data_IF_963007434901
#
_entry.id   IF_963007434901
#
_cell.length_a   1.000
_cell.length_b   1.000
_cell.length_c   1.000
_cell.angle_alpha   90.00
_cell.angle_beta   90.00
_cell.angle_gamma   90.00
#
_symmetry.space_group_name_H-M   'P 1'
#
loop_
_entity.id
_entity.type
_entity.pdbx_description
1 polymer ?
#
# COMPACT_ATOMS: atom_id res chain seq x y z
N UNK A 1 10.43 -19.34 -7.35
CA UNK A 1 10.14 -19.44 -8.92
C UNK A 1 8.53 -19.23 -9.45
N UNK A 2 8.14 -18.97 -10.62
CA UNK A 2 7.02 -18.40 -11.22
C UNK A 2 5.95 -19.40 -11.46
N UNK A 3 6.72 -20.42 -10.80
CA UNK A 3 5.64 -21.64 -10.80
C UNK A 3 4.21 -21.85 -9.61
N UNK A 4 3.86 -20.39 -8.87
CA UNK A 4 3.01 -20.33 -7.78
C UNK A 4 2.14 -18.85 -8.72
N UNK A 5 1.88 -18.42 -9.36
CA UNK A 5 1.84 -17.29 -10.35
C UNK A 5 0.15 -17.77 -11.08
N UNK A 6 -1.27 -17.99 -10.62
CA UNK A 6 -2.35 -18.52 -11.23
C UNK A 6 -1.70 -17.16 -12.74
N UNK A 7 -2.28 -17.64 -13.91
CA UNK A 7 -1.85 -17.17 -15.21
C UNK A 7 -2.75 -16.21 -15.61
N UNK A 8 -3.59 -15.73 -15.37
CA UNK A 8 -4.67 -14.52 -15.46
C UNK A 8 -3.98 -13.37 -15.11
N UNK A 9 -3.10 -13.10 -14.45
CA UNK A 9 -2.34 -11.34 -14.02
C UNK A 9 -1.00 -11.43 -14.60
N UNK A 10 -0.31 -12.29 -15.32
CA UNK A 10 0.73 -12.46 -15.52
C UNK A 10 1.47 -12.55 -17.08
N UNK A 11 2.37 -11.63 -17.82
CA UNK A 11 2.54 -12.05 -19.14
C UNK A 11 3.91 -12.18 -18.96
N UNK A 12 4.36 -13.78 -19.34
CA UNK A 12 5.48 -14.21 -19.84
C UNK A 12 6.36 -13.22 -20.45
N UNK A 13 7.80 -13.02 -20.06
CA UNK A 13 8.70 -12.42 -20.65
C UNK A 13 10.12 -13.53 -20.82
N UNK A 14 11.23 -12.62 -22.01
CA UNK A 14 12.47 -14.05 -22.18
C UNK A 14 13.31 -14.28 -21.05
N UNK A 15 13.17 -12.87 -20.46
CA UNK A 15 14.24 -12.82 -18.82
C UNK A 15 13.18 -12.83 -17.73
N UNK A 16 11.78 -13.10 -18.00
CA UNK A 16 11.07 -13.20 -16.70
C UNK A 16 9.18 -13.26 -16.61
N UNK A 17 8.69 -12.47 -16.39
CA UNK A 17 7.33 -12.14 -16.18
C UNK A 17 7.15 -10.54 -15.82
N UNK A 18 5.95 -9.74 -16.49
CA UNK A 18 5.24 -8.92 -15.87
C UNK A 18 4.14 -9.16 -15.10
N UNK A 19 3.97 -8.58 -14.29
CA UNK A 19 2.88 -8.72 -13.38
C UNK A 19 1.48 -7.66 -13.71
N UNK A 20 0.62 -8.06 -14.00
CA UNK A 20 -0.15 -6.78 -14.43
C UNK A 20 -1.15 -6.73 -12.75
N UNK A 21 -1.18 -5.49 -12.18
CA UNK A 21 -1.99 -5.13 -10.87
C UNK A 21 -3.34 -3.98 -11.03
N UNK A 22 -4.11 -5.02 -10.98
CA UNK A 22 -5.34 -4.02 -10.75
C UNK A 22 -5.42 -2.82 -9.86
N UNK A 23 -5.96 -1.65 -10.21
CA UNK A 23 -6.25 -0.71 -9.58
C UNK A 23 -8.20 -0.30 -8.91
N UNK A 24 -8.32 -0.74 -7.81
CA UNK A 24 -9.48 -0.97 -7.51
C UNK A 24 -10.07 0.34 -7.29
N UNK A 25 -9.34 1.77 -6.70
CA UNK A 25 -10.10 2.80 -6.92
C UNK A 25 -8.74 3.90 -6.36
N UNK A 26 -8.88 4.97 -6.54
CA UNK A 26 -8.06 5.88 -5.94
C UNK A 26 -9.46 7.10 -5.19
N UNK A 27 -9.03 7.52 -4.44
CA UNK A 27 -9.52 8.63 -3.48
C UNK A 27 -9.07 9.33 -2.78
N UNK A 28 -9.56 10.81 -2.74
CA UNK A 28 -9.23 12.07 -2.03
C UNK A 28 -9.46 11.79 -0.05
N UNK A 29 -8.09 12.01 0.45
CA UNK A 29 -8.82 12.32 1.46
C UNK A 29 -8.35 13.63 2.54
N UNK A 30 -8.23 13.87 3.58
CA UNK A 30 -7.55 15.13 4.24
C UNK A 30 -6.59 14.53 5.13
N UNK A 31 -4.85 14.62 5.35
CA UNK A 31 -4.64 14.28 6.76
C UNK A 31 -5.07 14.76 7.78
N UNK A 32 -5.10 14.17 8.79
CA UNK A 32 -5.52 14.16 9.85
C UNK A 32 -4.57 14.75 10.90
N UNK A 33 -4.45 15.46 12.57
CA UNK A 33 -3.96 15.54 13.36
C UNK A 33 -3.24 14.74 13.92
N UNK A 34 -2.16 15.19 14.20
CA UNK A 34 -1.28 13.79 15.20
C UNK A 34 -1.18 13.48 16.48
N UNK A 35 -1.86 12.63 17.09
CA UNK A 35 -1.92 12.43 18.88
C UNK A 35 -0.86 11.94 19.65
N UNK A 36 0.01 12.80 20.28
CA UNK A 36 1.00 12.21 21.16
C UNK A 36 0.46 11.75 22.52
N UNK A 37 0.55 10.92 23.02
CA UNK A 37 0.13 10.86 24.89
C UNK A 37 1.53 10.67 24.96
N UNK A 38 0.98 11.50 26.59
CA UNK A 38 2.14 11.65 27.55
C UNK A 38 2.32 10.96 28.85
N UNK A 39 3.18 10.22 29.38
CA UNK A 39 3.28 9.74 30.59
C UNK A 39 2.37 7.88 30.23
N UNK A 40 1.96 8.02 28.64
CA UNK A 40 1.86 6.50 28.45
C UNK A 40 3.03 5.41 28.14
N UNK A 41 2.74 4.45 28.18
CA UNK A 41 4.32 3.41 28.19
C UNK A 41 4.45 3.20 26.53
N UNK A 42 5.14 3.55 25.99
CA UNK A 42 5.23 3.15 24.44
C UNK A 42 4.24 4.05 23.61
N UNK A 43 4.37 5.37 24.22
CA UNK A 43 3.00 6.61 23.78
C UNK A 43 1.97 6.22 22.80
N UNK A 44 1.16 4.95 24.11
CA UNK A 44 0.30 4.37 24.08
C UNK A 44 -0.74 5.37 24.68
N UNK A 45 -2.11 5.54 24.82
CA UNK A 45 -2.91 6.25 25.64
C UNK A 45 -3.45 5.78 26.97
N UNK A 46 -3.05 4.12 26.83
CA UNK A 46 -3.60 3.59 28.38
C UNK A 46 -1.88 4.21 29.53
N UNK A 47 -2.13 4.59 30.53
CA UNK A 47 -1.68 5.35 31.36
C UNK A 47 -1.00 6.58 30.74
N UNK A 48 -1.45 6.77 29.73
CA UNK A 48 -1.29 8.40 29.20
C UNK A 48 -2.24 9.24 30.52
N UNK A 49 -1.18 10.46 31.27
CA UNK A 49 -2.30 11.54 31.55
C UNK A 49 -2.57 12.77 30.97
N UNK A 50 -2.04 12.49 29.44
CA UNK A 50 -3.02 13.80 28.97
C UNK A 50 -2.49 13.20 26.98
N UNK A 51 -3.41 13.83 26.20
CA UNK A 51 -2.50 13.91 24.71
C UNK A 51 -2.50 15.54 24.28
N UNK A 52 -0.98 15.44 23.62
CA UNK A 52 -1.08 16.78 22.84
C UNK A 52 -1.42 16.32 21.37
N UNK A 53 -2.28 17.13 20.71
CA UNK A 53 -2.79 17.17 19.16
C UNK A 53 -1.72 18.19 18.54
N UNK A 54 -1.12 17.71 17.46
CA UNK A 54 -0.91 18.19 16.59
C UNK A 54 -1.21 18.58 15.15
N UNK A 55 -1.79 19.57 14.76
CA UNK A 55 -2.43 20.38 13.55
C UNK A 55 -1.62 20.59 12.19
N UNK A 56 -0.28 20.60 12.28
CA UNK A 56 0.87 20.63 11.23
C UNK A 56 0.70 20.55 9.96
N UNK A 57 0.13 18.97 10.08
CA UNK A 57 -0.19 18.11 8.92
C UNK A 57 -2.25 18.19 8.63
N UNK A 58 -3.05 18.62 9.51
CA UNK A 58 -4.19 18.61 9.30
C UNK A 58 -4.89 18.94 8.14
N UNK A 59 -5.70 18.81 7.35
CA UNK A 59 -5.98 19.25 6.13
C UNK A 59 -5.06 19.60 4.69
N UNK A 60 -4.02 18.60 4.98
CA UNK A 60 -2.91 18.16 3.82
C UNK A 60 -3.76 17.27 3.13
N UNK A 61 -3.87 17.72 1.91
CA UNK A 61 -4.73 16.71 0.68
C UNK A 61 -3.43 15.01 0.64
N UNK A 62 -4.13 14.01 0.69
CA UNK A 62 -3.86 12.69 0.46
C UNK A 62 -4.60 11.98 -0.58
N UNK A 63 -4.01 11.27 -0.82
CA UNK A 63 -4.42 10.54 -2.19
C UNK A 63 -4.75 9.00 -1.69
N UNK A 64 -5.81 7.95 -1.44
CA UNK A 64 -5.25 6.94 -1.49
C UNK A 64 -5.50 6.09 -2.45
N UNK A 65 -4.47 5.02 -3.01
CA UNK A 65 -4.74 3.60 -3.63
C UNK A 65 -4.85 2.51 -3.66
N UNK A 66 -5.82 2.38 -3.63
CA UNK A 66 -6.03 0.58 -3.22
C UNK A 66 -5.79 -0.33 -4.47
N UNK A 67 -5.17 -1.09 -4.54
CA UNK A 67 -5.14 -2.36 -5.22
C UNK A 67 -6.01 -3.30 -5.35
N UNK A 68 -6.72 -4.36 -6.52
CA UNK A 68 -6.93 -5.76 -6.32
C UNK A 68 -6.18 -6.28 -5.92
N UNK A 69 -6.17 -7.57 -5.83
CA UNK A 69 -5.62 -8.69 -4.91
C UNK A 69 -4.57 -9.49 -5.56
N UNK A 70 -4.15 -8.70 -6.47
CA UNK A 70 -3.39 -9.54 -7.60
C UNK A 70 -1.81 -9.50 -7.89
N UNK A 71 -1.14 -8.90 -6.39
CA UNK A 71 -0.24 -9.28 -5.83
C UNK A 71 0.34 -10.41 -5.34
N UNK A 72 1.27 -11.36 -5.67
CA UNK A 72 1.39 -13.20 -5.44
C UNK A 72 2.64 -12.54 -4.33
N UNK A 73 3.90 -11.57 -4.73
CA UNK A 73 5.34 -12.37 -3.90
C UNK A 73 5.30 -10.45 -3.39
N UNK A 74 6.10 -10.75 -1.54
CA UNK A 74 6.48 -10.08 -1.15
C UNK A 74 7.75 -8.82 -2.23
N UNK A 75 8.08 -9.54 -3.26
CA UNK A 75 9.28 -8.97 -4.62
C UNK A 75 8.22 -8.15 -5.53
N UNK A 76 7.37 -8.67 -5.97
CA UNK A 76 6.31 -8.04 -6.62
C UNK A 76 5.70 -6.84 -6.25
N UNK A 77 5.24 -6.30 -4.60
CA UNK A 77 4.67 -5.57 -3.71
C UNK A 77 5.62 -4.38 -3.74
N UNK A 78 7.18 -4.51 -3.49
CA UNK A 78 8.28 -3.64 -3.44
C UNK A 78 8.29 -3.15 -4.66
N UNK A 79 8.47 -3.68 -6.02
CA UNK A 79 8.21 -2.65 -7.80
C UNK A 79 7.36 -2.58 -7.61
N UNK A 80 6.48 -2.81 -7.74
CA UNK A 80 4.72 -1.86 -7.51
C UNK A 80 4.90 -0.70 -6.64
N UNK A 81 4.92 -0.83 -5.60
CA UNK A 81 5.78 0.56 -4.79
C UNK A 81 6.96 1.21 -5.49
N UNK A 82 8.48 0.76 -5.92
CA UNK A 82 8.82 1.79 -6.68
C UNK A 82 8.64 2.77 -7.93
N UNK A 83 7.57 1.51 -8.56
CA UNK A 83 6.53 2.20 -9.70
C UNK A 83 6.06 3.26 -9.73
N UNK A 84 5.47 3.03 -8.48
CA UNK A 84 4.11 3.75 -8.07
C UNK A 84 5.32 4.96 -7.73
N UNK A 85 5.99 4.85 -7.22
CA UNK A 85 7.34 6.51 -6.69
C UNK A 85 7.52 6.65 -7.58
N UNK A 86 8.02 6.44 -8.64
CA UNK A 86 8.43 6.58 -9.87
C UNK A 86 7.42 7.86 -10.56
N UNK A 87 6.53 7.25 -10.89
CA UNK A 87 5.33 7.83 -11.19
C UNK A 87 4.80 9.03 -10.41
N UNK A 88 4.25 9.10 -9.48
CA UNK A 88 4.17 10.04 -8.62
C UNK A 88 5.55 11.60 -8.08
N UNK A 89 6.61 11.04 -8.42
CA UNK A 89 7.67 11.80 -8.83
C UNK A 89 7.51 12.68 -10.14
N UNK A 90 7.32 11.99 -10.66
CA UNK A 90 7.25 12.60 -12.45
C UNK A 90 6.02 13.38 -12.76
N UNK A 91 5.49 13.11 -11.95
CA UNK A 91 3.80 13.80 -11.86
C UNK A 91 3.84 15.24 -11.00
N UNK A 92 4.78 15.07 -10.24
CA UNK A 92 4.85 16.08 -9.31
C UNK A 92 3.91 16.63 -8.05
N UNK A 93 3.09 15.10 -7.86
CA UNK A 93 2.22 15.14 -6.87
C UNK A 93 2.26 14.97 -5.33
N UNK A 94 3.70 14.35 -4.87
CA UNK A 94 4.31 14.15 -3.86
C UNK A 94 6.18 13.90 -3.88
N UNK A 95 6.45 14.08 -3.07
CA UNK A 95 8.25 14.27 -2.66
C UNK A 95 8.43 12.56 -2.20
N UNK A 96 7.42 11.78 -2.13
CA UNK A 96 7.34 10.32 -2.27
C UNK A 96 8.77 9.88 -0.92
N UNK A 97 8.64 10.47 0.01
CA UNK A 97 9.17 10.44 1.01
C UNK A 97 8.35 9.05 2.31
N UNK A 98 9.18 7.83 2.25
CA UNK A 98 8.71 6.89 3.15
C UNK A 98 8.82 6.81 4.47
N UNK A 99 10.08 7.70 4.94
CA UNK A 99 10.73 8.16 6.00
C UNK A 99 10.35 9.09 7.04
N UNK A 100 9.59 10.07 5.71
CA UNK A 100 8.81 11.26 6.67
C UNK A 100 7.30 11.09 6.65
N UNK A 101 6.73 10.09 6.25
CA UNK A 101 5.50 10.08 5.63
C UNK A 101 4.64 10.57 5.06
N UNK A 102 5.09 11.00 3.60
CA UNK A 102 4.59 11.51 2.46
C UNK A 102 3.92 10.35 1.58
N UNK A 103 4.89 9.76 1.45
CA UNK A 103 4.45 8.01 1.19
C UNK A 103 4.08 6.98 2.19
N UNK A 104 2.95 6.44 2.20
CA UNK A 104 2.69 5.14 2.74
C UNK A 104 2.22 4.11 2.16
N UNK A 105 2.40 2.60 2.86
CA UNK A 105 2.28 1.70 2.44
C UNK A 105 1.81 0.59 3.60
N UNK A 106 0.43 0.19 3.94
CA UNK A 106 -0.49 -0.74 4.22
C UNK A 106 -0.32 -1.72 3.41
N UNK A 107 -0.04 -3.48 3.82
CA UNK A 107 -0.04 -4.54 3.18
C UNK A 107 -0.83 -5.50 3.84
N UNK A 108 -1.87 -5.54 2.94
CA UNK A 108 -2.88 -6.74 3.52
C UNK A 108 -2.62 -8.30 3.16
N UNK A 109 -2.02 -9.34 3.79
CA UNK A 109 -2.02 -10.41 3.43
C UNK A 109 -3.00 -11.28 3.76
N UNK A 110 -3.32 -12.27 2.85
CA UNK A 110 -4.03 -14.07 3.24
C UNK A 110 -3.31 -14.80 2.17
N UNK A 111 -3.29 -16.37 2.57
CA UNK A 111 -3.30 -17.21 2.08
C UNK A 111 -3.98 -17.95 1.85
N UNK A 112 -4.08 -18.65 0.74
CA UNK A 112 -5.14 -19.97 0.07
C UNK A 112 -4.23 -21.14 -0.27
N UNK A 113 -5.06 -21.97 -0.78
CA UNK A 113 -4.56 -23.08 -1.12
C UNK A 113 -4.11 -23.47 -2.06
N UNK A 114 -3.00 -23.83 -2.88
CA UNK A 114 -2.98 -23.78 -4.44
C UNK A 114 -3.66 -24.52 -5.46
N UNK A 115 -4.72 -23.71 -6.37
CA UNK A 115 -5.79 -24.13 -7.08
C UNK A 115 -6.97 -23.33 -6.57
N UNK A 116 -7.05 -23.02 -5.61
CA UNK A 116 -8.63 -22.16 -4.48
C UNK A 116 -7.88 -20.64 -5.32
N UNK A 117 -9.71 -20.06 -5.64
CA UNK A 117 -9.88 -18.88 -6.12
C UNK A 117 -10.38 -17.63 -4.81
N UNK A 118 -10.67 -18.89 -3.86
CA UNK A 118 -11.42 -18.28 -2.45
C UNK A 118 -10.01 -17.64 -1.36
N UNK A 119 -10.41 -16.05 -1.71
CA UNK A 119 -9.30 -15.79 -0.13
C UNK A 119 -8.99 -16.33 0.74
N UNK A 120 -7.96 -16.57 2.16
CA UNK A 120 -8.09 -16.48 2.90
C UNK A 120 -8.47 -15.36 3.69
N UNK A 121 -8.31 -15.58 5.59
CA UNK A 121 -8.62 -14.08 6.53
C UNK A 121 -7.14 -13.58 5.80
N UNK A 122 -7.30 -12.67 6.04
CA UNK A 122 -6.54 -11.04 5.65
C UNK A 122 -6.03 -10.73 6.95
N UNK A 123 -4.52 -10.41 7.10
CA UNK A 123 -3.94 -9.22 8.09
C UNK A 123 -3.53 -8.21 7.19
N UNK A 124 -3.62 -7.07 8.19
CA UNK A 124 -3.19 -5.84 7.84
C UNK A 124 -2.12 -5.73 8.34
N UNK A 125 -1.02 -5.25 7.59
CA UNK A 125 0.43 -4.80 8.31
C UNK A 125 0.13 -3.31 8.02
N UNK A 126 1.08 -2.61 9.37
CA UNK A 126 1.50 -1.37 9.17
C UNK A 126 2.81 -1.00 9.61
N UNK A 127 3.49 0.23 9.74
CA UNK A 127 4.73 0.70 9.63
C UNK A 127 5.54 0.10 9.14
N UNK A 128 5.60 0.23 7.43
CA UNK A 128 6.28 -0.33 6.92
C UNK A 128 7.00 0.85 5.97
N UNK A 129 7.79 1.76 6.73
CA UNK A 129 8.60 2.89 6.14
C UNK A 129 9.79 3.09 5.43
N UNK A 130 10.19 1.54 4.29
CA UNK A 130 11.05 1.91 3.65
C UNK A 130 10.36 0.87 2.57
N UNK A 131 10.73 0.15 1.13
CA UNK A 131 10.58 -0.39 0.24
C UNK A 131 11.31 -2.27 1.04
N UNK A 132 12.21 -1.73 1.66
CA UNK A 132 12.83 -3.35 1.74
C UNK A 132 11.55 -3.42 3.33
N UNK A 133 11.31 -2.73 4.10
CA UNK A 133 10.18 -3.28 5.08
C UNK A 133 9.57 -3.92 4.93
N UNK A 134 8.52 -2.80 3.66
CA UNK A 134 7.77 -3.47 3.04
C UNK A 134 7.67 -4.98 2.74
N UNK A 135 8.80 -5.56 2.15
CA UNK A 135 9.27 -6.75 1.92
C UNK A 135 9.35 -7.62 2.78
N UNK A 136 10.18 -7.19 3.82
CA UNK A 136 10.64 -8.61 4.67
C UNK A 136 9.31 -8.17 6.00
N UNK A 137 8.77 -7.46 5.37
CA UNK A 137 7.49 -7.50 6.71
C UNK A 137 6.25 -8.27 5.86
N UNK A 138 5.62 -8.13 4.59
CA UNK A 138 5.14 -9.37 3.75
C UNK A 138 5.83 -10.95 4.02
N UNK A 139 6.93 -10.84 3.35
CA UNK A 139 7.74 -11.69 3.79
C UNK A 139 7.66 -13.02 4.83
N UNK A 140 7.69 -12.17 6.19
CA UNK A 140 7.62 -12.66 7.17
C UNK A 140 6.16 -13.42 7.69
N UNK A 141 5.47 -12.08 7.19
CA UNK A 141 3.74 -12.59 7.15
C UNK A 141 3.32 -13.63 6.54
N UNK A 142 3.64 -13.71 5.49
CA UNK A 142 3.04 -15.16 4.88
C UNK A 142 3.77 -16.44 5.43
N UNK A 143 4.99 -16.52 6.48
CA UNK A 143 5.62 -17.45 6.56
C UNK A 143 5.04 -17.97 7.86
N UNK A 144 4.77 -16.79 8.61
CA UNK A 144 4.10 -16.84 10.20
C UNK A 144 2.25 -17.74 9.45
N UNK A 145 1.40 -17.05 8.76
CA UNK A 145 0.16 -17.47 8.31
C UNK A 145 0.12 -19.07 7.71
N UNK A 146 1.59 -19.63 7.18
CA UNK A 146 1.29 -20.65 6.97
C UNK A 146 2.14 -21.48 7.91
N UNK A 147 2.68 -20.95 8.94
CA UNK A 147 2.79 -21.70 10.03
C UNK A 147 1.77 -22.23 10.45
N UNK A 148 0.90 -21.42 10.80
CA UNK A 148 -0.46 -21.47 11.84
C UNK A 148 -1.26 -22.28 10.93
N UNK A 149 -1.34 -22.14 9.83
CA UNK A 149 -2.43 -22.82 9.02
C UNK A 149 -1.74 -24.42 8.37
N UNK A 150 -0.70 -24.52 8.54
CA UNK A 150 0.21 -25.98 8.28
C UNK A 150 -0.16 -26.79 10.01
N UNK A 151 -0.01 -25.89 10.70
CA UNK A 151 -0.69 -26.50 12.33
C UNK A 151 -2.36 -26.58 12.74
N UNK A 152 -2.90 -26.42 11.57
CA UNK A 152 -4.09 -26.58 11.78
C UNK A 152 -4.89 -25.32 12.84
N UNK A 153 -4.30 -24.40 13.09
CA UNK A 153 -4.36 -23.10 13.45
C UNK A 153 -5.47 -21.75 12.58
N UNK A 154 -5.68 -20.73 13.00
CA UNK A 154 -6.70 -20.02 12.73
C UNK A 154 -6.08 -18.73 12.15
N UNK A 155 -6.64 -18.09 11.29
CA UNK A 155 -5.71 -16.39 11.02
C UNK A 155 -6.94 -16.16 11.56
N UNK A 156 -6.71 -15.15 12.60
CA UNK A 156 -7.37 -14.06 12.63
C UNK A 156 -7.46 -12.34 11.84
N UNK A 157 -8.54 -11.55 11.53
CA UNK A 157 -8.41 -10.36 10.69
C UNK A 157 -8.34 -10.01 12.21
N UNK A 158 -6.60 -9.02 11.23
CA UNK A 158 -6.04 -8.23 12.43
C UNK A 158 -4.82 -7.25 11.71
N UNK A 159 -4.76 -6.32 12.78
CA UNK A 159 -3.62 -5.57 12.35
C UNK A 159 -2.63 -5.88 13.17
N UNK A 160 -1.35 -5.51 12.26
CA UNK A 160 -0.15 -6.05 12.68
C UNK A 160 0.88 -5.12 12.19
N UNK A 161 1.42 -4.50 12.98
CA UNK A 161 2.75 -3.94 12.96
C UNK A 161 4.20 -4.27 12.22
N UNK A 162 4.65 -3.96 11.54
CA UNK A 162 6.09 -4.74 11.69
C UNK A 162 7.48 -3.70 11.86
N UNK A 163 8.18 -4.71 13.44
CA UNK A 163 9.13 -4.64 13.88
C UNK A 163 10.58 -5.33 13.13
N UNK A 164 11.10 -3.74 12.91
CA UNK A 164 12.37 -4.04 11.84
C UNK A 164 13.28 -4.45 12.95
N UNK A 165 13.19 -4.07 13.51
CA UNK A 165 14.59 -4.78 15.54
C UNK A 165 14.57 -6.19 15.56
N UNK A 166 12.95 -6.18 15.99
CA UNK A 166 12.99 -7.99 16.16
C UNK A 166 12.65 -8.40 14.81
N UNK A 167 12.68 -8.12 13.90
CA UNK A 167 12.21 -9.21 12.62
C UNK A 167 11.04 -9.59 12.46
N UNK A 168 9.82 -9.09 13.23
CA UNK A 168 8.66 -9.40 13.19
C UNK A 168 7.69 -9.15 13.39
N UNK A 169 6.08 -9.08 12.69
CA UNK A 169 5.10 -8.74 13.03
C UNK A 169 4.46 -8.69 14.65
N UNK A 170 3.78 -7.88 15.18
CA UNK A 170 3.32 -7.90 16.39
C UNK A 170 1.85 -7.37 16.10
N UNK A 171 0.78 -7.99 16.90
CA UNK A 171 -0.50 -7.50 17.00
C UNK A 171 -1.18 -5.80 17.83
N UNK A 172 -1.23 -5.35 16.57
CA UNK A 172 -2.00 -4.76 17.57
C UNK A 172 -3.01 -3.82 17.87
N UNK A 173 -4.04 -4.79 17.00
CA UNK A 173 -5.39 -4.74 17.53
C UNK A 173 -5.90 -5.98 16.38
N UNK A 174 -7.30 -6.81 17.32
CA UNK A 174 -8.06 -7.90 16.61
C UNK A 174 -8.95 -7.15 16.32
N UNK A 175 -9.75 -7.66 14.61
CA UNK A 175 -10.99 -6.95 14.24
C UNK A 175 -12.10 -7.49 14.66
N UNK A 176 -13.08 -7.21 15.30
CA UNK A 176 -14.00 -8.45 16.16
C UNK A 176 -14.92 -7.98 14.78
N UNK A 177 -14.91 -6.98 14.11
CA UNK A 177 -16.48 -7.28 12.89
C UNK A 177 -15.64 -5.81 12.14
N UNK A 178 -15.96 -6.27 10.57
CA UNK A 178 -16.07 -5.53 9.76
C UNK A 178 -16.23 -3.54 10.31
N UNK A 179 -15.41 -3.04 10.41
CA UNK A 179 -15.47 -1.43 10.86
C UNK A 179 -16.22 -0.96 10.26
N UNK A 180 -17.63 -0.81 10.24
CA UNK A 180 -18.02 0.76 9.50
C UNK A 180 -17.73 2.08 9.31
N UNK A 181 -17.15 2.29 8.01
CA UNK A 181 -16.25 3.73 7.89
C UNK A 181 -17.05 4.79 7.80
N UNK A 182 -17.96 4.25 7.65
CA UNK A 182 -19.44 5.42 8.15
C UNK A 182 -19.45 6.62 6.85
N UNK A 183 -18.77 5.38 5.55
CA UNK A 183 -18.65 6.64 4.31
C UNK A 183 -20.21 7.07 3.78
N UNK A 184 -20.19 8.44 3.82
CA UNK A 184 -21.28 9.23 3.60
C UNK A 184 -21.16 10.19 2.91
N UNK A 185 -21.57 10.81 1.72
CA UNK A 185 -21.19 12.62 0.99
C UNK A 185 -21.24 13.46 2.19
N UNK A 186 -19.96 13.62 1.86
CA UNK A 186 -20.18 15.53 3.32
C UNK A 186 -20.88 16.03 2.75
N UNK A 187 -21.78 16.51 3.99
CA UNK A 187 -22.96 17.44 3.62
C UNK A 187 -23.00 18.76 3.05
N UNK A 188 -21.80 18.84 3.51
CA UNK A 188 -21.05 20.49 3.16
C UNK A 188 -20.26 20.70 1.89
N UNK A 189 -20.28 19.80 1.44
CA UNK A 189 -19.43 19.85 0.04
C UNK A 189 -20.75 19.38 -1.18
N UNK A 190 -20.67 20.23 -2.02
CA UNK A 190 -21.38 20.13 -3.47
C UNK A 190 -20.78 18.69 -4.23
N UNK A 191 -21.52 17.83 -4.99
CA UNK A 191 -21.11 17.01 -5.89
C UNK A 191 -20.38 18.11 -7.14
N UNK A 192 -19.42 17.68 -7.39
CA UNK A 192 -18.37 17.88 -8.25
C UNK A 192 -17.62 17.60 -9.69
N UNK A 193 -18.51 17.12 -11.00
CA UNK A 193 -18.35 17.07 -12.14
C UNK A 193 -17.23 17.35 -12.87
N UNK A 194 -16.53 16.45 -12.96
CA UNK A 194 -15.48 17.02 -14.09
C UNK A 194 -15.71 16.36 -15.18
N UNK A 195 -15.66 17.52 -16.20
CA UNK A 195 -15.80 17.43 -17.68
C UNK A 195 -14.82 16.42 -18.45
N UNK A 196 -15.28 16.03 -19.52
CA UNK A 196 -14.17 15.44 -20.42
C UNK A 196 -12.80 16.79 -20.86
N UNK A 197 -13.91 17.60 -20.99
CA UNK A 197 -12.40 18.90 -21.69
C UNK A 197 -11.75 19.25 -20.29
N UNK A 198 -11.98 19.33 -18.87
CA UNK A 198 -11.30 19.24 -17.56
C UNK A 198 -10.13 18.13 -17.64
N UNK A 199 -10.90 16.95 -18.04
CA UNK A 199 -10.13 15.59 -18.04
C UNK A 199 -9.03 15.49 -19.13
N UNK A 200 -9.25 15.93 -20.29
CA UNK A 200 -8.41 16.15 -21.49
C UNK A 200 -7.39 17.16 -21.44
N UNK A 201 -7.78 18.39 -20.71
CA UNK A 201 -6.88 19.33 -20.80
C UNK A 201 -5.62 19.52 -19.25
N UNK A 202 -6.11 18.27 -18.45
CA UNK A 202 -5.54 17.67 -17.29
C UNK A 202 -3.82 16.65 -18.18
N UNK A 203 -4.85 15.94 -18.79
CA UNK A 203 -4.21 14.47 -19.65
C UNK A 203 -3.38 15.38 -20.81
N UNK A 204 -3.39 16.38 -21.10
CA UNK A 204 -2.50 16.92 -22.23
C UNK A 204 -0.91 17.90 -21.76
N UNK A 205 -1.26 17.68 -20.52
CA UNK A 205 -0.42 18.42 -19.05
C UNK A 205 0.73 17.12 -18.47
N UNK A 206 0.34 16.18 -18.67
CA UNK A 206 1.12 15.30 -18.17
C UNK A 206 2.29 14.96 -18.66
N UNK A 207 3.56 15.01 -17.79
CA UNK A 207 5.13 14.48 -18.07
C UNK A 207 4.81 13.43 -19.04
N UNK A 208 6.01 13.27 -19.70
CA UNK A 208 6.47 11.86 -19.85
C UNK A 208 6.51 10.72 -18.69
N UNK A 209 6.24 10.15 -18.61
CA UNK A 209 5.89 8.91 -17.65
C UNK A 209 7.55 8.26 -17.69
N UNK A 210 8.02 7.56 -16.34
CA UNK A 210 9.62 7.35 -16.54
C UNK A 210 9.56 5.63 -17.68
N UNK A 211 8.87 5.00 -17.89
CA UNK A 211 8.50 4.00 -18.79
C UNK A 211 8.38 4.36 -20.22
N UNK A 212 7.77 5.45 -20.95
CA UNK A 212 7.88 5.69 -22.12
C UNK A 212 9.01 6.59 -21.89
N UNK A 213 10.00 7.32 -21.43
CA UNK A 213 10.88 7.54 -21.32
C UNK A 213 12.06 6.56 -21.16
N UNK A 214 12.39 5.85 -20.30
CA UNK A 214 13.23 4.95 -20.77
C UNK A 214 13.33 4.34 -21.86
N UNK A 215 12.09 3.63 -22.34
CA UNK A 215 11.81 3.33 -23.84
C UNK A 215 12.44 3.76 -25.45
N UNK A 216 11.98 5.68 -24.97
CA UNK A 216 12.68 6.53 -25.99
C UNK A 216 14.13 6.84 -25.71
N UNK A 217 14.76 6.55 -24.50
CA UNK A 217 15.99 6.81 -24.65
C UNK A 217 16.64 5.49 -24.79
N UNK A 218 16.12 4.35 -24.96
CA UNK A 218 16.41 2.42 -25.84
C UNK A 218 16.48 3.32 -26.70
N UNK A 219 15.27 3.49 -27.65
CA UNK A 219 15.41 3.77 -28.85
C UNK A 219 15.79 5.15 -29.61
N UNK A 220 16.37 5.88 -29.23
CA UNK A 220 17.39 7.41 -29.81
C UNK A 220 18.46 6.99 -29.29
N UNK A 221 18.93 6.75 -28.13
CA UNK A 221 20.12 6.85 -27.77
C UNK A 221 21.03 5.41 -27.92
N UNK A 222 20.43 4.02 -27.96
CA UNK A 222 20.88 3.04 -27.57
C UNK A 222 21.03 2.10 -26.20
N UNK A 223 20.90 3.16 -25.16
CA UNK A 223 20.96 3.14 -23.67
C UNK A 223 20.23 1.68 -23.34
N UNK A 224 20.84 0.96 -22.46
CA UNK A 224 19.98 -0.13 -21.67
C UNK A 224 19.10 0.87 -20.21
N UNK A 225 17.82 0.34 -20.22
CA UNK A 225 17.11 0.96 -18.98
C UNK A 225 17.44 0.19 -17.60
#
# INVERSE_FOLDING_TARGET
>A
GAEGTTAANVTRTEDGYVAHVGIERIHMEEDAGKMIHIGGGEGRIAGATHSLVDYNRAGTPLIELVTKPDLRTPEEARLFMQKLRQIYLAIGISDCSMEEGSLRCDGNVSLRRRGSTELGTKTELKNMNSFKNLHDGLAYEICRQAEVLEEGGIIYQETRHWDPSAKRTIVMRVKETADDYRLFPEPDLAPYDLSDEFIEGVRAKLPELPDEKAKRFESEFGLSA
#
